data_IF_339432543777
#
_entry.id   IF_339432543777
#
_cell.length_a   1.000
_cell.length_b   1.000
_cell.length_c   1.000
_cell.angle_alpha   90.00
_cell.angle_beta   90.00
_cell.angle_gamma   90.00
#
_symmetry.space_group_name_H-M   'P 1'
#
loop_
_entity.id
_entity.type
_entity.pdbx_description
1 polymer ?
#
# COMPACT_ATOMS: atom_id res chain seq x y z
N UNK A 1 3.38 -15.32 -32.64
CA UNK A 1 2.27 -14.90 -32.15
C UNK A 1 2.40 -13.31 -31.52
N UNK A 2 3.17 -13.30 -30.59
CA UNK A 2 2.88 -11.72 -30.45
C UNK A 2 3.06 -10.36 -31.27
N UNK A 3 3.94 -11.27 -31.71
CA UNK A 3 4.68 -10.15 -33.04
C UNK A 3 4.17 -10.21 -34.53
N UNK A 4 3.73 -11.36 -34.65
CA UNK A 4 2.47 -11.40 -35.94
C UNK A 4 1.12 -10.22 -35.62
N UNK A 5 0.88 -10.22 -33.98
CA UNK A 5 -0.80 -9.90 -33.78
C UNK A 5 0.01 -8.32 -33.97
N UNK A 6 1.22 -7.50 -33.75
CA UNK A 6 1.81 -6.56 -33.24
C UNK A 6 1.73 -6.10 -35.04
N UNK A 7 2.52 -6.89 -35.77
CA UNK A 7 2.66 -6.66 -37.50
C UNK A 7 1.32 -6.28 -37.87
N UNK A 8 0.52 -7.14 -37.83
CA UNK A 8 -0.72 -7.42 -38.30
C UNK A 8 -1.92 -6.23 -37.97
N UNK A 9 -1.61 -5.08 -36.64
CA UNK A 9 -1.91 -4.22 -35.64
C UNK A 9 -1.48 -2.71 -36.75
N UNK A 10 -0.07 -2.94 -36.86
CA UNK A 10 0.61 -1.48 -37.40
C UNK A 10 0.84 -1.44 -38.60
N UNK A 11 0.85 -2.56 -39.48
CA UNK A 11 1.44 -3.37 -40.43
C UNK A 11 2.82 -2.61 -40.89
N UNK A 12 3.27 -2.92 -40.21
CA UNK A 12 4.82 -2.94 -40.29
C UNK A 12 5.12 -4.37 -40.12
N UNK A 13 6.50 -4.73 -41.17
CA UNK A 13 7.00 -6.10 -40.84
C UNK A 13 7.94 -6.40 -40.23
N UNK A 14 8.08 -5.93 -38.87
CA UNK A 14 9.20 -5.80 -37.84
C UNK A 14 9.40 -7.09 -37.91
N UNK A 15 10.93 -7.25 -38.12
CA UNK A 15 11.71 -8.71 -37.69
C UNK A 15 11.96 -9.13 -36.29
N UNK A 16 11.93 -10.09 -35.80
CA UNK A 16 12.25 -11.03 -34.35
C UNK A 16 13.40 -9.92 -33.94
N UNK A 17 14.49 -9.78 -34.45
CA UNK A 17 15.86 -9.35 -34.21
C UNK A 17 15.90 -7.34 -33.59
N UNK A 18 14.97 -7.30 -34.72
CA UNK A 18 14.44 -5.88 -34.69
C UNK A 18 13.82 -5.81 -33.68
N UNK A 19 12.92 -6.20 -33.26
CA UNK A 19 11.81 -6.27 -32.20
C UNK A 19 12.28 -6.47 -30.56
N UNK A 20 13.37 -7.13 -30.94
CA UNK A 20 14.41 -7.39 -29.64
C UNK A 20 15.17 -6.43 -29.07
N UNK A 21 16.13 -6.23 -29.87
CA UNK A 21 17.23 -5.28 -29.93
C UNK A 21 16.98 -3.43 -30.47
N UNK A 22 15.91 -3.11 -30.62
CA UNK A 22 15.64 -1.74 -30.48
C UNK A 22 16.31 -0.90 -31.81
N UNK A 23 16.79 -1.85 -32.99
CA UNK A 23 17.80 -1.33 -33.53
C UNK A 23 16.82 -0.15 -34.99
N UNK A 24 16.28 -0.87 -35.50
CA UNK A 24 15.78 -0.10 -36.83
C UNK A 24 14.07 0.13 -37.28
N UNK A 25 13.43 -0.31 -35.22
CA UNK A 25 11.65 -0.08 -35.64
C UNK A 25 10.98 0.57 -34.91
N UNK A 26 9.86 1.73 -35.25
CA UNK A 26 9.30 1.98 -34.60
C UNK A 26 8.78 1.61 -33.42
N UNK A 27 8.42 0.46 -33.29
CA UNK A 27 7.68 -0.79 -32.65
C UNK A 27 8.88 -1.82 -32.08
N UNK A 28 9.29 -1.46 -30.48
CA UNK A 28 10.40 -2.57 -29.58
C UNK A 28 9.60 -2.25 -28.56
N UNK A 29 10.32 -3.83 -27.91
CA UNK A 29 9.81 -4.18 -26.63
C UNK A 29 10.80 -2.83 -25.47
N UNK A 30 10.06 -2.01 -24.69
CA UNK A 30 10.79 -1.19 -23.97
C UNK A 30 11.34 -1.57 -22.85
N UNK A 31 10.17 -2.49 -22.15
CA UNK A 31 10.55 -3.66 -21.17
C UNK A 31 10.04 -4.84 -21.02
N UNK A 32 10.27 -5.65 -20.58
CA UNK A 32 10.22 -7.20 -20.65
C UNK A 32 10.22 -7.78 -18.92
N UNK A 33 8.97 -7.91 -18.42
CA UNK A 33 9.30 -8.58 -16.77
C UNK A 33 8.28 -10.18 -17.12
N UNK A 34 9.09 -11.61 -16.91
CA UNK A 34 8.04 -12.34 -16.49
C UNK A 34 8.26 -13.17 -15.40
N UNK A 35 7.69 -13.12 -14.38
CA UNK A 35 7.96 -13.96 -13.73
C UNK A 35 7.31 -15.33 -13.54
N UNK A 36 8.44 -16.44 -13.49
CA UNK A 36 7.61 -17.69 -13.21
C UNK A 36 6.88 -18.34 -12.18
N UNK A 37 5.93 -19.11 -12.49
CA UNK A 37 4.96 -19.87 -11.18
C UNK A 37 6.22 -20.09 -10.12
N UNK A 38 6.98 -20.58 -9.85
CA UNK A 38 7.68 -20.88 -9.21
C UNK A 38 8.00 -19.51 -8.01
N UNK A 39 8.58 -18.17 -8.92
CA UNK A 39 9.21 -17.09 -8.56
C UNK A 39 7.35 -16.22 -8.15
N UNK A 40 6.56 -16.31 -8.41
CA UNK A 40 5.43 -15.93 -7.93
C UNK A 40 4.60 -16.65 -6.90
N UNK A 41 4.82 -18.14 -6.21
CA UNK A 41 4.18 -18.61 -5.06
C UNK A 41 5.48 -18.09 -4.68
N UNK A 42 6.89 -17.93 -4.63
CA UNK A 42 7.29 -17.75 -3.16
C UNK A 42 7.50 -16.45 -2.85
N UNK A 43 6.75 -15.49 -4.22
CA UNK A 43 6.75 -13.63 -3.60
C UNK A 43 5.56 -13.64 -2.43
N UNK A 44 4.63 -14.36 -3.29
CA UNK A 44 2.88 -14.77 -2.17
C UNK A 44 3.68 -15.07 -0.75
N UNK A 45 4.15 -16.59 -0.69
CA UNK A 45 4.62 -17.26 0.55
C UNK A 45 5.40 -16.08 1.54
N UNK A 46 6.35 -15.07 1.07
CA UNK A 46 7.13 -14.17 1.29
C UNK A 46 6.23 -13.12 1.47
N UNK A 47 5.77 -12.47 1.02
CA UNK A 47 4.21 -11.80 1.41
C UNK A 47 3.48 -12.19 2.60
N UNK A 48 2.88 -12.95 2.96
CA UNK A 48 2.42 -13.39 3.69
C UNK A 48 3.54 -13.34 5.30
N UNK A 49 4.77 -13.98 4.84
CA UNK A 49 5.29 -13.77 6.30
C UNK A 49 5.75 -12.60 6.21
N UNK A 50 5.95 -11.67 5.45
CA UNK A 50 6.32 -10.42 6.05
C UNK A 50 4.56 -9.66 6.96
N UNK A 51 3.90 -9.68 5.80
CA UNK A 51 2.98 -9.07 7.01
C UNK A 51 2.51 -9.51 8.04
N UNK A 52 2.77 -11.16 7.83
CA UNK A 52 2.56 -11.59 9.01
C UNK A 52 3.08 -11.17 11.09
N UNK A 53 4.28 -11.58 9.94
CA UNK A 53 5.68 -10.82 10.84
C UNK A 53 5.63 -9.38 11.37
N UNK A 54 5.02 -8.49 10.59
CA UNK A 54 5.10 -6.99 10.27
C UNK A 54 3.73 -6.64 11.63
N UNK A 55 2.87 -7.52 11.10
CA UNK A 55 1.68 -7.42 12.40
C UNK A 55 2.26 -7.92 13.93
N UNK A 56 2.55 -8.96 13.81
CA UNK A 56 3.33 -9.67 15.22
C UNK A 56 3.97 -8.43 15.86
N UNK A 57 5.51 -7.80 15.21
CA UNK A 57 6.39 -7.07 15.87
C UNK A 57 5.27 -5.59 16.00
N UNK A 58 4.27 -5.36 15.51
CA UNK A 58 3.59 -4.16 16.32
C UNK A 58 2.81 -4.20 17.38
N UNK A 59 1.93 -5.66 17.23
CA UNK A 59 1.51 -5.81 18.13
C UNK A 59 2.62 -6.50 19.68
N UNK A 60 3.30 -6.74 19.15
CA UNK A 60 4.49 -7.04 20.74
C UNK A 60 4.97 -5.54 21.07
N UNK A 61 5.08 -4.80 20.02
CA UNK A 61 5.59 -2.81 20.32
C UNK A 61 4.64 -2.44 20.98
N UNK A 62 3.21 -2.33 20.52
CA UNK A 62 2.04 -1.41 21.34
C UNK A 62 1.91 -2.08 22.32
N UNK A 63 2.15 -3.17 22.44
CA UNK A 63 1.42 -4.21 24.13
C UNK A 63 2.67 -3.70 25.13
N UNK A 64 4.17 -3.11 24.52
CA UNK A 64 5.10 -2.84 25.26
C UNK A 64 5.00 -1.20 25.86
N UNK A 65 4.35 -0.26 24.64
CA UNK A 65 4.21 1.00 24.60
C UNK A 65 3.63 1.40 25.65
N UNK A 66 1.56 0.64 25.51
CA UNK A 66 0.87 1.34 26.32
C UNK A 66 0.35 0.19 27.44
N UNK A 67 0.98 -0.60 27.82
CA UNK A 67 0.99 -1.43 28.70
C UNK A 67 -0.56 -2.04 29.18
N UNK A 68 -1.27 -2.03 28.32
CA UNK A 68 -2.77 -2.59 27.87
C UNK A 68 -3.10 -3.38 26.28
N UNK A 69 -3.17 -4.89 26.92
CA UNK A 69 -3.85 -5.30 25.77
C UNK A 69 -4.98 -4.88 24.20
N UNK A 70 -5.82 -4.05 25.06
CA UNK A 70 -6.36 -3.54 24.50
C UNK A 70 -6.02 -2.99 23.35
N UNK A 71 -5.23 -2.10 23.39
CA UNK A 71 -4.44 -1.11 22.50
C UNK A 71 -3.71 -1.73 21.30
N UNK A 72 -3.01 -2.96 21.95
CA UNK A 72 -2.76 -3.54 20.88
C UNK A 72 -3.53 -4.55 19.69
N UNK A 73 -4.88 -5.10 20.20
CA UNK A 73 -5.69 -5.91 19.71
C UNK A 73 -6.41 -4.75 18.63
N UNK A 74 -7.09 -3.16 19.01
CA UNK A 74 -7.29 -2.25 18.57
C UNK A 74 -6.94 -2.10 17.56
N UNK A 75 -4.90 -1.85 17.53
CA UNK A 75 -4.42 -1.35 16.23
C UNK A 75 -4.31 -2.80 15.32
N UNK A 76 -4.42 -4.17 15.49
CA UNK A 76 -4.54 -5.14 14.59
C UNK A 76 -5.68 -5.20 14.12
N UNK A 77 -6.54 -4.97 14.46
CA UNK A 77 -8.06 -4.83 13.90
C UNK A 77 -8.10 -3.41 13.01
N UNK A 78 -7.54 -2.26 12.94
CA UNK A 78 -7.39 -1.40 12.30
C UNK A 78 -6.51 -1.94 11.39
N UNK A 79 -5.54 -2.76 11.40
CA UNK A 79 -4.30 -2.68 10.24
C UNK A 79 -5.18 -3.81 9.17
N UNK A 80 -5.61 -4.68 9.75
CA UNK A 80 -6.19 -5.45 9.23
C UNK A 80 -6.91 -5.49 8.23
N UNK A 81 -8.26 -4.57 8.88
CA UNK A 81 -9.36 -3.73 7.90
C UNK A 81 -8.74 -2.68 7.07
N UNK A 82 -7.64 -2.18 7.24
CA UNK A 82 -6.87 -1.06 6.17
C UNK A 82 -6.22 -1.89 4.99
N UNK A 83 -5.77 -3.32 5.12
CA UNK A 83 -5.45 -3.94 4.17
C UNK A 83 -6.28 -4.42 3.41
N UNK A 84 -7.28 -5.39 3.96
CA UNK A 84 -8.62 -5.83 3.37
C UNK A 84 -8.87 -4.66 2.36
N UNK A 85 -9.09 -3.55 2.51
CA UNK A 85 -9.88 -2.37 1.49
C UNK A 85 -8.69 -2.15 1.09
N UNK A 86 -7.45 -1.99 0.90
CA UNK A 86 -6.44 -1.70 -0.24
C UNK A 86 -6.17 -3.60 -0.89
N UNK A 87 -6.70 -4.26 -0.51
CA UNK A 87 -6.41 -5.37 -1.49
C UNK A 87 -7.91 -5.84 -2.22
N UNK A 88 -8.98 -5.38 -1.75
CA UNK A 88 -10.61 -5.41 -2.03
C UNK A 88 -10.82 -3.99 -3.76
N UNK A 89 -9.63 -3.16 -3.15
CA UNK A 89 -9.63 -2.13 -4.40
C UNK A 89 -9.27 -2.27 -5.53
N UNK A 90 -8.13 -3.44 -4.80
CA UNK A 90 -7.05 -3.45 -6.38
C UNK A 90 -7.79 -4.97 -6.80
N UNK A 91 -8.51 -5.51 -6.51
CA UNK A 91 -9.72 -6.84 -6.73
C UNK A 91 -10.59 -6.01 -7.82
N UNK A 92 -11.29 -5.02 -6.73
CA UNK A 92 -12.37 -4.86 -7.54
C UNK A 92 -11.65 -3.44 -8.85
N UNK A 93 -11.00 -2.97 -9.04
CA UNK A 93 -10.27 -2.22 -10.13
C UNK A 93 -9.57 -2.75 -11.12
N UNK A 94 -9.47 -4.38 -10.58
CA UNK A 94 -8.40 -5.19 -11.66
C UNK A 94 -8.93 -5.71 -12.99
N UNK A 95 -8.27 -4.60 -14.07
CA UNK A 95 -8.42 -4.98 -15.56
C UNK A 95 -9.19 -3.69 -16.09
N UNK A 96 -9.65 -2.77 -15.23
CA UNK A 96 -10.70 -1.72 -15.51
C UNK A 96 -9.74 -0.47 -15.61
N UNK A 97 -8.47 -0.38 -15.07
CA UNK A 97 -8.02 0.76 -14.77
C UNK A 97 -6.43 0.44 -15.92
N UNK A 98 -6.09 2.02 -16.88
CA UNK A 98 -4.85 1.70 -18.06
C UNK A 98 -3.60 1.62 -17.17
N UNK A 99 -3.51 0.69 -16.31
CA UNK A 99 -1.83 0.33 -15.72
C UNK A 99 -1.81 -0.97 -15.15
N UNK A 100 -1.18 -1.64 -14.63
CA UNK A 100 -0.97 -2.59 -14.08
C UNK A 100 -0.99 -3.23 -12.42
N UNK A 101 -2.64 -3.50 -12.57
CA UNK A 101 -2.80 -4.08 -10.89
C UNK A 101 -2.83 -5.46 -10.69
N UNK A 102 -1.31 -6.08 -10.59
CA UNK A 102 -1.15 -7.15 -10.20
C UNK A 102 -0.41 -7.02 -8.89
N UNK A 103 -0.85 -8.45 -8.29
CA UNK A 103 0.19 -8.53 -7.30
C UNK A 103 1.52 -9.09 -7.09
N UNK A 104 2.50 -7.87 -6.96
CA UNK A 104 3.62 -7.90 -7.17
C UNK A 104 4.57 -7.55 -6.08
N UNK A 105 5.49 -7.24 -6.15
CA UNK A 105 6.63 -6.47 -5.06
C UNK A 105 5.96 -5.19 -5.06
N UNK A 106 5.72 -4.86 -5.98
CA UNK A 106 4.71 -3.14 -5.54
C UNK A 106 3.97 -3.36 -4.72
N UNK A 107 2.66 -3.95 -4.84
CA UNK A 107 1.90 -4.01 -4.05
C UNK A 107 2.03 -4.55 -2.51
N UNK A 108 2.66 -5.32 -2.59
CA UNK A 108 3.29 -5.60 -1.21
C UNK A 108 4.01 -4.91 -0.57
N UNK A 109 5.05 -4.14 -0.75
CA UNK A 109 5.77 -2.52 -0.34
C UNK A 109 4.57 -1.99 0.01
N UNK A 110 3.66 -1.45 -0.86
CA UNK A 110 2.65 -0.41 -0.85
C UNK A 110 1.92 -0.79 0.76
N UNK A 111 1.20 -1.85 1.00
CA UNK A 111 0.67 -2.27 1.85
C UNK A 111 1.47 -2.49 2.87
N UNK A 112 2.71 -2.56 2.78
CA UNK A 112 3.55 -2.42 4.12
C UNK A 112 3.75 -1.23 4.90
N UNK A 113 4.04 -0.54 3.31
CA UNK A 113 3.91 1.09 3.73
C UNK A 113 2.94 1.70 4.21
N UNK A 114 1.60 0.88 3.79
CA UNK A 114 0.09 1.50 4.74
C UNK A 114 0.30 0.95 5.79
N UNK A 115 0.87 0.22 6.20
CA UNK A 115 0.87 -0.36 7.67
C UNK A 115 1.62 0.41 8.42
N UNK A 116 2.53 0.51 8.26
CA UNK A 116 3.41 1.94 8.58
C UNK A 116 2.64 3.17 8.63
N UNK A 117 2.03 4.11 7.75
CA UNK A 117 1.27 5.35 8.04
C UNK A 117 0.18 4.90 9.38
N UNK A 118 -0.60 4.04 9.07
CA UNK A 118 -1.83 4.14 9.60
C UNK A 118 -1.46 3.69 10.74
N UNK A 119 -0.34 2.70 11.27
CA UNK A 119 0.38 2.33 12.82
C UNK A 119 0.57 4.41 13.91
N UNK A 120 1.40 4.88 12.55
CA UNK A 120 1.56 6.28 13.43
C UNK A 120 0.30 7.32 13.59
N UNK A 121 -1.11 7.14 12.62
CA UNK A 121 -1.62 8.11 13.21
C UNK A 121 -2.49 7.41 14.26
N UNK A 122 -2.49 6.11 14.21
CA UNK A 122 -2.90 5.40 15.47
C UNK A 122 -2.37 5.05 16.84
N UNK A 123 -0.99 5.54 16.86
CA UNK A 123 -0.40 5.70 17.89
C UNK A 123 -0.48 6.70 18.56
N UNK A 124 -0.43 7.78 17.71
CA UNK A 124 -1.14 9.11 17.98
C UNK A 124 -1.91 9.55 18.81
N UNK A 125 -3.33 8.83 18.16
CA UNK A 125 -4.48 8.75 19.28
C UNK A 125 -4.61 8.17 20.63
N UNK A 126 -3.82 6.63 20.55
CA UNK A 126 -3.78 6.35 21.51
C UNK A 126 -3.06 6.79 22.67
N UNK A 127 -1.86 7.48 22.32
CA UNK A 127 -1.12 8.26 23.52
C UNK A 127 -1.90 9.83 23.91
N UNK A 128 -2.75 9.96 23.14
CA UNK A 128 -3.11 11.37 23.18
C UNK A 128 -4.66 10.81 24.38
N UNK A 129 -5.35 9.44 23.60
CA UNK A 129 -6.13 8.80 25.02
C UNK A 129 -5.17 8.80 26.18
N UNK A 130 -4.86 8.20 26.27
CA UNK A 130 -3.98 7.72 27.31
C UNK A 130 -3.71 8.67 28.46
N UNK A 131 -2.86 9.67 27.42
CA UNK A 131 -2.82 11.53 28.46
C UNK A 131 -3.75 11.95 28.89
N UNK A 132 -5.28 11.84 28.47
CA UNK A 132 -6.62 12.16 28.77
C UNK A 132 -6.95 11.74 29.86
N UNK A 133 -6.83 10.09 29.96
CA UNK A 133 -7.65 9.28 31.07
C UNK A 133 -6.34 9.52 32.28
N UNK A 134 -5.41 9.80 32.02
CA UNK A 134 -4.79 10.34 33.38
C UNK A 134 -4.36 11.67 33.63
N UNK A 135 -5.22 12.29 32.77
CA UNK A 135 -5.17 14.05 33.92
C UNK A 135 -6.54 14.28 34.40
N UNK A 136 -7.71 13.91 33.51
CA UNK A 136 -9.32 13.92 33.60
C UNK A 136 -10.06 12.56 34.14
N UNK A 137 -10.09 13.01 35.34
CA UNK A 137 -10.52 11.72 36.27
C UNK A 137 -12.16 11.36 35.99
N UNK A 138 -12.85 12.73 35.88
CA UNK A 138 -14.44 13.00 36.34
C UNK A 138 -15.38 12.99 34.91
N UNK A 139 -14.26 12.89 33.65
CA UNK A 139 -15.24 12.90 32.72
C UNK A 139 -15.44 11.64 32.25
N UNK A 140 -16.59 11.10 31.35
CA UNK A 140 -16.79 9.96 30.81
C UNK A 140 -15.57 9.41 29.99
N UNK A 141 -15.40 8.35 30.20
CA UNK A 141 -14.21 7.43 28.94
C UNK A 141 -14.79 7.63 27.52
N UNK A 142 -15.98 8.13 27.28
CA UNK A 142 -16.52 8.03 25.50
C UNK A 142 -15.98 9.58 25.76
N UNK A 143 -16.09 10.67 26.48
CA UNK A 143 -16.17 12.01 26.43
C UNK A 143 -14.32 12.31 25.90
N UNK A 144 -13.87 11.48 26.90
CA UNK A 144 -11.80 11.76 27.12
C UNK A 144 -11.79 11.05 25.11
N UNK A 145 -12.12 10.08 24.91
CA UNK A 145 -11.89 9.57 23.63
C UNK A 145 -12.08 10.56 22.22
N UNK A 146 -13.53 10.76 22.79
CA UNK A 146 -14.09 11.82 21.61
C UNK A 146 -12.69 13.00 21.68
N UNK A 147 -12.55 13.75 22.82
CA UNK A 147 -11.83 15.08 23.03
C UNK A 147 -10.23 14.84 22.58
N UNK A 148 -9.49 13.31 22.43
CA UNK A 148 -8.37 12.63 21.92
C UNK A 148 -8.28 12.90 20.58
N UNK A 149 -9.47 12.33 19.96
CA UNK A 149 -9.09 12.51 18.76
C UNK A 149 -9.72 13.66 17.88
N UNK A 150 -10.46 14.51 18.31
CA UNK A 150 -10.28 15.98 18.05
C UNK A 150 -8.94 16.51 17.90
N UNK A 151 -8.58 16.28 19.04
CA UNK A 151 -7.14 17.26 19.51
C UNK A 151 -6.28 16.88 18.28
N UNK A 152 -6.31 15.47 17.73
CA UNK A 152 -5.23 15.14 17.16
C UNK A 152 -5.75 15.38 15.46
N UNK A 153 -7.19 15.69 15.46
CA UNK A 153 -7.42 15.68 14.04
C UNK A 153 -6.87 16.87 13.00
N UNK A 154 -6.60 17.94 13.44
CA UNK A 154 -5.74 18.63 12.59
C UNK A 154 -4.40 18.29 11.82
N UNK A 155 -4.03 17.44 13.65
CA UNK A 155 -2.64 17.00 12.73
C UNK A 155 -2.47 15.48 11.79
N UNK A 156 -3.69 14.65 12.13
CA UNK A 156 -3.77 13.51 10.72
C UNK A 156 -4.38 13.89 9.52
N UNK A 157 -4.98 14.73 9.40
CA UNK A 157 -5.28 15.45 8.04
C UNK A 157 -4.16 16.11 7.90
N UNK A 158 -3.32 17.13 8.06
CA UNK A 158 -2.04 17.34 7.85
C UNK A 158 -1.21 16.68 7.36
N UNK A 159 -0.48 15.35 8.21
CA UNK A 159 0.09 14.40 7.64
C UNK A 159 -0.50 13.50 6.43
N UNK A 160 -1.41 13.30 6.54
CA UNK A 160 -2.49 12.42 5.28
C UNK A 160 -2.31 13.08 3.77
N UNK A 161 -2.81 14.59 4.11
CA UNK A 161 -2.75 14.94 3.17
C UNK A 161 -1.17 16.04 2.50
N UNK A 162 -0.33 15.95 3.42
CA UNK A 162 0.96 16.16 2.75
C UNK A 162 1.39 14.83 1.88
N UNK A 163 1.69 13.67 2.48
CA UNK A 163 1.28 12.06 1.84
C UNK A 163 0.47 11.92 0.52
N UNK A 164 -0.58 12.34 0.26
CA UNK A 164 -1.40 12.14 -0.63
C UNK A 164 -1.06 13.24 -1.94
N UNK A 165 -0.75 14.65 -1.39
CA UNK A 165 0.27 15.44 -2.36
C UNK A 165 1.42 14.85 -3.15
N UNK A 166 2.52 14.55 -2.41
CA UNK A 166 2.94 13.92 -3.12
C UNK A 166 2.94 12.41 -3.87
N UNK A 167 1.79 11.58 -3.32
CA UNK A 167 1.74 10.51 -3.90
C UNK A 167 0.78 10.63 -5.19
N UNK A 168 0.29 11.92 -5.75
CA UNK A 168 -0.78 12.25 -6.62
C UNK A 168 0.32 12.61 -7.70
N UNK A 169 1.47 13.39 -7.05
CA UNK A 169 2.33 13.64 -8.25
C UNK A 169 3.05 12.84 -8.21
N UNK A 170 3.53 11.97 -7.84
CA UNK A 170 4.17 10.60 -8.47
C UNK A 170 3.55 9.58 -9.39
N UNK A 171 2.08 9.92 -8.97
CA UNK A 171 1.03 9.21 -9.87
C UNK A 171 0.94 9.70 -10.90
N UNK A 172 0.83 10.95 -11.01
CA UNK A 172 0.97 11.48 -12.56
C UNK A 172 2.42 11.41 -13.34
N UNK A 173 3.69 11.86 -12.40
CA UNK A 173 4.74 12.32 -13.37
C UNK A 173 5.66 10.99 -12.87
N UNK A 174 5.51 9.77 -12.39
CA UNK A 174 5.71 8.85 -11.84
C UNK A 174 6.00 8.15 -13.34
N UNK A 175 6.87 7.07 -13.49
CA UNK A 175 6.47 5.80 -14.14
C UNK A 175 5.51 4.51 -14.25
N UNK A 176 5.27 3.81 -15.43
CA UNK A 176 4.29 3.12 -15.41
C UNK A 176 4.09 2.29 -13.84
N UNK A 177 5.03 1.54 -13.59
CA UNK A 177 5.56 0.84 -12.83
C UNK A 177 4.88 1.20 -11.28
N UNK A 178 4.94 2.22 -11.05
CA UNK A 178 4.66 3.17 -9.83
C UNK A 178 3.31 3.15 -9.59
N UNK A 179 2.76 3.01 -10.86
CA UNK A 179 1.11 3.80 -10.59
C UNK A 179 0.51 2.60 -9.87
N UNK A 180 0.73 1.32 -10.02
CA UNK A 180 -0.43 0.64 -8.70
C UNK A 180 0.23 0.63 -7.12
N UNK A 181 1.58 1.25 -7.52
CA UNK A 181 1.97 1.75 -5.72
C UNK A 181 1.02 2.90 -5.62
N UNK A 182 1.33 4.11 -6.71
CA UNK A 182 0.47 5.00 -5.72
C UNK A 182 -1.33 5.03 -5.70
N UNK A 183 -1.96 4.20 -6.50
CA UNK A 183 -3.00 3.71 -6.41
C UNK A 183 -3.24 3.44 -5.04
N UNK A 184 -2.49 2.54 -4.46
CA UNK A 184 -2.27 1.54 -3.15
C UNK A 184 -2.43 2.47 -1.95
N UNK A 185 -1.76 3.65 -2.19
CA UNK A 185 -1.53 4.12 -1.45
C UNK A 185 -2.41 5.50 -0.96
#
# INVERSE_FOLDING_TARGET
KLLEGINAATGEDVKYEDFVKNENSSTHITSFSKVGPIIADDIKASAYKAILLSLLVIFIYILFRFYKWQYSLGSIVALFHDTVVVLGAFSLFHGRLPFAMEVDQTLIAAVLTIIGYSMNDTVIVFDRIREFLRMDTDRSDKDLVNAAINTTLSRTINTSLATMLTIILLFFFGGSSTKGFCFAM
#
